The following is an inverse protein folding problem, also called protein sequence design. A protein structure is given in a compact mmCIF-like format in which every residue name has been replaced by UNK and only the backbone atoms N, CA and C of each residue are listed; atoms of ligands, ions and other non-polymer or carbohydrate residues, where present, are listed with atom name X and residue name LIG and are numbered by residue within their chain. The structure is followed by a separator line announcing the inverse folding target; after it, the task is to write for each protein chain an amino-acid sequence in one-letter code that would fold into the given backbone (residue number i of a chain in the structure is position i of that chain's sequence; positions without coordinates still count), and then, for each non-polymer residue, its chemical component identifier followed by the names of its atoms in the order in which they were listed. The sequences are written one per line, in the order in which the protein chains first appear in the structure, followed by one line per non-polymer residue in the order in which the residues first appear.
data_IF_226195546612
#
_entry.id   IF_226195546612
#
_cell.length_a   1.000
_cell.length_b   1.000
_cell.length_c   1.000
_cell.angle_alpha   90.00
_cell.angle_beta   90.00
_cell.angle_gamma   90.00
#
_symmetry.space_group_name_H-M   'P 1'
#
loop_
_entity.id
_entity.type
_entity.pdbx_description
1 polymer ?
#
# COMPACT_ATOMS: atom_id res chain seq x y z
N UNK A 1 30.68 6.98 20.18
CA UNK A 1 30.19 7.87 18.61
C UNK A 1 30.53 7.18 17.79
N UNK A 2 29.85 6.68 16.05
CA UNK A 2 30.23 6.16 15.06
C UNK A 2 31.25 6.86 14.69
N UNK A 3 32.27 5.67 13.64
CA UNK A 3 31.88 5.62 11.90
C UNK A 3 31.13 4.97 11.26
N UNK A 4 30.22 5.24 10.24
CA UNK A 4 30.65 5.89 9.20
C UNK A 4 31.84 4.61 8.14
N UNK A 5 31.33 3.96 7.71
CA UNK A 5 31.53 3.06 6.20
C UNK A 5 30.64 2.87 5.25
N UNK A 6 30.30 3.29 3.94
CA UNK A 6 29.77 2.42 3.16
C UNK A 6 31.36 2.82 2.26
N UNK A 7 31.03 1.57 1.79
CA UNK A 7 32.04 0.93 0.84
C UNK A 7 31.26 0.13 -0.40
N UNK A 8 32.00 0.70 -1.53
CA UNK A 8 31.77 0.33 -3.03
C UNK A 8 31.29 -0.92 -3.80
N UNK A 9 30.78 -0.63 -4.24
CA UNK A 9 29.88 -1.81 -5.21
C UNK A 9 30.70 -2.23 -6.30
N UNK A 10 32.39 -1.61 -6.28
CA UNK A 10 33.00 -1.49 -7.45
C UNK A 10 34.55 -2.62 -7.37
N UNK A 11 34.91 -2.92 -6.76
CA UNK A 11 35.37 -3.16 -6.24
C UNK A 11 36.31 -4.77 -6.53
N UNK A 12 35.51 -5.25 -6.95
CA UNK A 12 35.63 -7.03 -7.26
C UNK A 12 35.33 -7.53 -8.79
N UNK A 13 35.83 -6.51 -9.48
CA UNK A 13 36.55 -7.12 -11.13
C UNK A 13 37.85 -7.11 -11.35
N UNK A 14 38.17 -8.24 -11.24
CA UNK A 14 40.09 -8.53 -11.60
C UNK A 14 40.57 -8.96 -10.61
N UNK A 15 40.81 -10.40 -10.48
CA UNK A 15 42.16 -11.08 -9.85
C UNK A 15 41.46 -12.50 -9.97
N UNK A 16 42.15 -13.64 -10.65
CA UNK A 16 43.17 -13.67 -11.27
C UNK A 16 43.68 -14.70 -12.31
N UNK A 17 44.39 -15.50 -13.03
CA UNK A 17 44.07 -16.25 -13.96
C UNK A 17 44.83 -18.10 -13.28
N UNK A 18 44.07 -18.75 -13.44
CA UNK A 18 44.39 -20.35 -13.45
C UNK A 18 44.44 -21.10 -11.76
N UNK A 19 43.52 -21.92 -11.96
CA UNK A 19 43.83 -22.93 -12.36
C UNK A 19 43.25 -24.35 -11.59
N UNK A 20 42.82 -25.61 -12.48
CA UNK A 20 42.78 -26.80 -12.01
C UNK A 20 41.44 -27.16 -11.49
N UNK A 21 40.80 -28.43 -12.27
CA UNK A 21 39.73 -29.27 -11.77
C UNK A 21 39.59 -29.69 -10.98
N UNK A 22 38.82 -30.17 -10.46
CA UNK A 22 38.18 -31.64 -9.72
C UNK A 22 36.99 -32.28 -10.22
N UNK A 23 36.80 -33.35 -11.18
CA UNK A 23 36.15 -34.55 -11.20
C UNK A 23 34.67 -34.34 -11.33
N UNK A 24 33.94 -34.08 -12.46
CA UNK A 24 33.06 -34.83 -13.36
C UNK A 24 32.06 -35.62 -12.23
N UNK A 25 30.94 -35.39 -11.38
CA UNK A 25 30.12 -36.23 -10.86
C UNK A 25 28.61 -36.14 -11.79
N UNK A 26 28.37 -37.35 -12.37
CA UNK A 26 27.03 -36.78 -12.99
C UNK A 26 25.95 -36.88 -12.59
N UNK A 27 25.00 -35.81 -12.66
CA UNK A 27 24.06 -36.16 -12.27
C UNK A 27 22.69 -37.21 -13.49
N UNK A 28 22.28 -38.39 -13.22
CA UNK A 28 21.48 -38.74 -13.58
C UNK A 28 20.10 -37.88 -14.66
N UNK A 29 19.75 -38.18 -15.45
CA UNK A 29 19.02 -37.27 -16.18
C UNK A 29 17.69 -37.51 -16.23
N UNK A 30 16.72 -36.56 -15.91
CA UNK A 30 15.13 -36.17 -15.61
C UNK A 30 14.93 -36.06 -17.66
N UNK A 31 14.68 -37.01 -17.70
CA UNK A 31 14.56 -36.89 -19.75
C UNK A 31 12.77 -36.43 -19.79
N UNK A 32 13.18 -35.02 -20.26
CA UNK A 32 12.06 -33.93 -20.78
C UNK A 32 11.76 -34.59 -21.79
N UNK A 33 10.69 -35.12 -21.75
CA UNK A 33 9.97 -35.78 -23.20
C UNK A 33 9.02 -34.64 -24.01
N UNK A 34 9.50 -34.31 -25.66
CA UNK A 34 9.11 -33.36 -26.15
C UNK A 34 7.86 -34.21 -26.50
N UNK A 35 6.60 -33.07 -26.34
CA UNK A 35 5.50 -33.70 -27.59
C UNK A 35 5.85 -33.54 -29.15
N UNK A 36 5.13 -34.46 -29.56
CA UNK A 36 5.10 -34.78 -30.90
C UNK A 36 4.65 -33.69 -31.28
N UNK A 37 5.63 -32.61 -32.13
CA UNK A 37 4.64 -31.93 -33.28
C UNK A 37 4.15 -32.37 -34.19
N UNK A 38 3.27 -32.40 -35.26
CA UNK A 38 2.27 -32.78 -36.50
C UNK A 38 2.86 -32.03 -37.53
N UNK A 39 3.03 -33.24 -38.66
CA UNK A 39 2.98 -32.62 -40.02
C UNK A 39 2.37 -33.45 -40.94
N UNK A 40 1.44 -33.24 -41.63
CA UNK A 40 0.01 -33.31 -42.38
C UNK A 40 0.60 -34.62 -43.50
N UNK A 41 -0.65 -35.59 -43.44
CA UNK A 41 -1.03 -36.38 -44.31
C UNK A 41 -0.65 -36.48 -45.89
N UNK A 42 -0.65 -37.63 -46.48
CA UNK A 42 -0.99 -38.26 -47.69
C UNK A 42 -1.08 -39.83 -47.54
N UNK A 43 -2.58 -40.13 -47.90
CA UNK A 43 -2.71 -41.26 -47.64
C UNK A 43 -2.80 -42.17 -48.73
N UNK A 44 -3.53 -43.70 -49.34
CA UNK A 44 -4.76 -44.38 -48.52
C UNK A 44 -4.39 -45.97 -48.24
N UNK A 45 -4.77 -46.74 -47.25
CA UNK A 45 -5.68 -47.95 -47.06
C UNK A 45 -6.19 -48.67 -45.93
N UNK A 46 -6.97 -48.87 -46.76
CA UNK A 46 -8.48 -49.43 -45.02
C UNK A 46 -8.56 -50.32 -44.89
N UNK A 47 -8.72 -51.33 -44.42
CA UNK A 47 -9.86 -51.37 -43.21
C UNK A 47 -9.38 -52.52 -42.12
N UNK A 48 -9.12 -52.31 -41.10
CA UNK A 48 -9.04 -52.94 -39.76
C UNK A 48 -10.04 -52.33 -38.83
N UNK A 49 -11.01 -52.76 -38.63
CA UNK A 49 -12.03 -52.70 -37.18
C UNK A 49 -11.35 -53.52 -36.66
N UNK A 50 -10.85 -53.14 -35.58
CA UNK A 50 -10.48 -53.34 -34.13
C UNK A 50 -10.88 -52.16 -32.53
N UNK A 51 -11.22 -52.76 -31.99
CA UNK A 51 -12.22 -52.09 -31.05
C UNK A 51 -11.53 -50.82 -29.85
N UNK A 52 -12.18 -49.83 -29.98
CA UNK A 52 -12.07 -48.54 -29.22
C UNK A 52 -11.74 -49.14 -27.81
N UNK A 53 -10.30 -48.87 -27.28
CA UNK A 53 -10.10 -48.49 -26.11
C UNK A 53 -10.02 -46.96 -25.55
N UNK A 54 -10.78 -46.70 -24.91
CA UNK A 54 -10.77 -45.35 -24.50
C UNK A 54 -9.97 -45.16 -23.80
N UNK A 55 -8.29 -44.57 -23.97
CA UNK A 55 -7.54 -44.21 -22.89
C UNK A 55 -7.59 -43.18 -22.52
N UNK A 56 -8.95 -42.54 -21.48
CA UNK A 56 -8.90 -41.39 -20.90
C UNK A 56 -7.72 -41.11 -20.15
N UNK A 57 -7.04 -39.74 -20.48
CA UNK A 57 -6.12 -39.64 -19.07
C UNK A 57 -6.94 -39.15 -17.89
N UNK A 58 -6.71 -40.55 -17.26
CA UNK A 58 -7.16 -40.49 -15.68
C UNK A 58 -6.87 -39.35 -14.91
N UNK A 59 -7.98 -38.61 -14.41
CA UNK A 59 -7.81 -37.15 -14.00
C UNK A 59 -6.81 -37.24 -13.17
N UNK A 60 -6.19 -36.31 -12.16
CA UNK A 60 -4.52 -36.45 -10.96
C UNK A 60 -6.21 -36.67 -10.13
N UNK A 61 -6.96 -35.91 -9.87
CA UNK A 61 -7.96 -36.42 -8.86
C UNK A 61 -8.30 -37.90 -8.39
N UNK A 62 -8.72 -38.29 -9.89
CA UNK A 62 -9.51 -39.61 -9.76
C UNK A 62 -8.25 -40.45 -9.20
N UNK A 63 -7.09 -40.16 -10.07
CA UNK A 63 -5.73 -41.26 -9.45
C UNK A 63 -5.23 -40.70 -7.95
N UNK A 64 -5.54 -39.76 -7.64
CA UNK A 64 -5.44 -39.95 -5.83
C UNK A 64 -6.26 -40.06 -5.25
N UNK A 65 -7.58 -40.29 -5.80
CA UNK A 65 -8.76 -41.05 -4.77
C UNK A 65 -8.24 -42.10 -5.12
N UNK A 66 -7.63 -42.97 -6.06
CA UNK A 66 -8.04 -44.37 -6.44
C UNK A 66 -6.86 -44.89 -5.27
N UNK A 67 -5.42 -43.73 -5.42
CA UNK A 67 -4.62 -44.32 -4.59
C UNK A 67 -4.66 -44.21 -3.32
N UNK A 68 -5.76 -42.93 -2.76
CA UNK A 68 -6.27 -43.32 -0.93
C UNK A 68 -6.79 -44.89 -0.96
N UNK A 69 -7.62 -45.55 -1.94
CA UNK A 69 -8.63 -46.67 -1.67
C UNK A 69 -7.60 -47.85 -1.77
N UNK A 70 -6.69 -47.49 -1.72
CA UNK A 70 -5.52 -48.43 -2.74
C UNK A 70 -5.53 -49.77 -1.53
N UNK A 71 -5.67 -50.66 -1.42
CA UNK A 71 -5.32 -51.89 0.01
C UNK A 71 -3.32 -52.04 0.03
N UNK A 72 -2.68 -51.23 -1.03
CA UNK A 72 -0.98 -51.19 -0.64
C UNK A 72 -1.40 -50.02 0.12
N UNK A 73 -0.66 -50.08 1.76
CA UNK A 73 -0.17 -48.79 2.20
C UNK A 73 0.70 -48.21 2.19
N UNK A 74 1.41 -48.24 1.36
CA UNK A 74 2.67 -47.38 0.64
C UNK A 74 1.94 -46.53 -0.46
N UNK A 75 1.06 -46.92 -1.00
CA UNK A 75 0.06 -46.02 -2.19
C UNK A 75 -0.63 -45.58 -1.45
N UNK A 76 -1.54 -45.49 -0.59
CA UNK A 76 -2.04 -45.30 0.45
C UNK A 76 -1.71 -43.56 1.08
N UNK A 77 -0.54 -44.30 1.40
CA UNK A 77 0.52 -43.10 2.12
C UNK A 77 0.96 -42.17 1.59
N UNK A 78 1.30 -42.37 0.10
CA UNK A 78 1.90 -41.42 -0.92
C UNK A 78 0.40 -40.55 -2.12
N UNK A 79 -0.67 -41.15 -1.68
CA UNK A 79 -1.77 -40.32 -1.94
C UNK A 79 -2.10 -39.15 -1.01
N UNK A 80 -2.06 -39.69 0.32
CA UNK A 80 -2.29 -38.57 0.95
C UNK A 80 -1.43 -37.69 1.17
N UNK A 81 -0.02 -38.12 0.97
CA UNK A 81 0.75 -36.88 1.26
C UNK A 81 0.66 -36.08 -0.15
N UNK A 82 0.33 -36.29 -1.20
CA UNK A 82 0.60 -35.58 -2.14
C UNK A 82 -0.98 -34.80 -2.27
N UNK A 83 -1.83 -35.34 -1.87
CA UNK A 83 -3.26 -34.53 -1.45
C UNK A 83 -3.13 -33.57 -0.70
N UNK A 84 -2.18 -33.64 0.64
CA UNK A 84 -2.03 -33.32 1.91
C UNK A 84 -0.50 -31.77 0.72
N UNK A 85 0.25 -32.43 0.10
CA UNK A 85 0.95 -31.07 -0.70
C UNK A 85 0.10 -30.03 -1.55
N UNK A 86 -0.92 -30.50 -2.51
CA UNK A 86 -1.58 -29.76 -3.51
C UNK A 86 -2.57 -29.29 -2.48
N UNK A 87 -3.32 -29.34 -0.75
CA UNK A 87 -3.89 -28.75 -0.34
C UNK A 87 -3.12 -27.22 -0.24
N UNK A 88 -1.84 -27.49 0.54
CA UNK A 88 -0.65 -26.53 1.13
C UNK A 88 -0.28 -25.72 0.09
N UNK A 89 0.09 -25.95 -1.09
CA UNK A 89 0.12 -25.37 -2.03
C UNK A 89 -1.16 -24.67 -2.70
N UNK A 90 -2.69 -25.08 -2.83
CA UNK A 90 -4.02 -24.39 -3.35
C UNK A 90 -3.95 -23.14 -2.24
N UNK A 91 -3.72 -23.81 -1.01
CA UNK A 91 -4.07 -22.45 0.45
C UNK A 91 -3.16 -21.27 0.05
N UNK A 92 -1.95 -21.32 -0.08
CA UNK A 92 -1.03 -21.11 -0.15
C UNK A 92 -1.10 -19.61 -1.35
N UNK A 93 -1.31 -20.42 -2.91
CA UNK A 93 -1.41 -19.69 -3.78
C UNK A 93 -2.87 -18.49 -4.02
N UNK A 94 -4.23 -19.31 -2.64
CA UNK A 94 -5.01 -18.43 -2.42
C UNK A 94 -4.75 -17.21 -1.18
N UNK A 95 -3.92 -17.51 -0.43
CA UNK A 95 -4.01 -16.22 0.24
C UNK A 95 -2.51 -15.15 -0.56
N UNK A 96 -2.19 -15.74 -1.61
CA UNK A 96 -1.25 -14.57 -2.36
C UNK A 96 -2.28 -13.56 -3.06
N UNK A 97 -3.29 -14.50 -3.68
CA UNK A 97 -4.30 -13.50 -4.58
C UNK A 97 -5.24 -12.51 -3.61
N UNK A 98 -6.25 -13.45 -2.61
CA UNK A 98 -6.32 -12.26 -1.40
C UNK A 98 -5.42 -11.00 -1.48
N UNK A 99 -3.88 -11.31 -0.90
CA UNK A 99 -3.39 -10.02 -0.77
C UNK A 99 -3.31 -9.32 -2.13
N UNK A 100 -3.02 -9.76 -3.11
CA UNK A 100 -3.26 -8.96 -4.26
C UNK A 100 -4.25 -8.17 -4.65
N UNK A 101 -5.29 -8.87 -3.99
CA UNK A 101 -6.78 -7.69 -4.43
C UNK A 101 -6.60 -7.41 -3.86
N UNK A 102 -5.96 -7.43 -1.97
CA UNK A 102 -6.29 -6.48 -1.20
C UNK A 102 -5.49 -5.25 -1.66
N UNK A 103 -4.24 -5.34 -1.79
CA UNK A 103 -3.87 -4.56 -2.56
C UNK A 103 -3.80 -3.42 -3.88
N UNK A 104 -4.54 -4.58 -4.87
CA UNK A 104 -5.22 -3.75 -5.61
C UNK A 104 -6.54 -2.96 -5.18
N UNK A 105 -7.25 -3.46 -4.39
CA UNK A 105 -8.46 -2.87 -3.76
C UNK A 105 -8.22 -1.32 -2.94
N UNK A 106 -7.03 -1.29 -2.40
CA UNK A 106 -6.52 -0.31 -1.51
C UNK A 106 -6.03 0.38 -2.68
N UNK A 107 -5.25 0.03 -3.30
CA UNK A 107 -5.05 1.23 -4.60
C UNK A 107 -6.18 1.75 -5.53
N UNK A 108 -7.09 1.38 -5.67
CA UNK A 108 -7.97 1.62 -5.98
C UNK A 108 -8.84 2.74 -5.03
N UNK A 109 -9.11 2.59 -3.86
CA UNK A 109 -9.17 3.10 -3.15
C UNK A 109 -8.30 4.74 -3.08
N UNK A 110 -6.86 4.25 -3.02
CA UNK A 110 -6.39 5.18 -3.00
C UNK A 110 -6.44 6.58 -4.56
N UNK A 111 -7.06 6.08 -5.56
CA UNK A 111 -6.98 6.65 -6.79
C UNK A 111 -8.71 7.16 -6.60
N UNK A 112 -9.66 6.36 -6.00
CA UNK A 112 -10.77 7.33 -5.89
C UNK A 112 -10.31 9.00 -4.73
N UNK A 113 -9.92 8.12 -3.37
CA UNK A 113 -9.75 9.70 -2.89
C UNK A 113 -8.84 10.41 -3.23
N UNK A 114 -8.21 9.94 -4.11
CA UNK A 114 -7.23 11.19 -5.22
C UNK A 114 -8.01 11.83 -6.08
N UNK A 115 -8.81 11.01 -6.62
CA UNK A 115 -9.82 12.08 -8.08
C UNK A 115 -10.95 12.83 -7.19
N UNK A 116 -11.16 12.58 -5.87
CA UNK A 116 -11.84 13.16 -4.88
C UNK A 116 -11.58 14.21 -4.14
N UNK A 117 -10.19 14.35 -4.05
CA UNK A 117 -9.47 15.20 -3.29
C UNK A 117 -8.96 16.50 -4.92
N UNK A 118 -9.23 15.85 -5.46
CA UNK A 118 -8.07 17.05 -6.90
C UNK A 118 -10.10 17.61 -7.00
N UNK A 119 -10.94 17.00 -6.96
CA UNK A 119 -12.28 17.29 -7.20
C UNK A 119 -13.10 18.43 -6.22
N UNK A 120 -12.33 18.30 -4.90
CA UNK A 120 -12.53 19.26 -4.30
C UNK A 120 -11.36 20.41 -4.28
N UNK A 121 -10.34 19.96 -4.67
CA UNK A 121 -9.55 21.16 -4.81
C UNK A 121 -9.64 22.48 -5.93
N UNK A 122 -10.09 21.76 -6.82
CA UNK A 122 -11.23 22.67 -8.12
C UNK A 122 -11.70 23.66 -7.54
N UNK A 123 -12.72 22.90 -7.08
CA UNK A 123 -14.32 23.63 -6.56
C UNK A 123 -13.74 24.74 -5.60
N UNK A 124 -12.79 24.24 -4.82
CA UNK A 124 -12.22 25.49 -3.79
C UNK A 124 -11.25 26.30 -4.05
N UNK A 125 -10.47 25.91 -5.67
CA UNK A 125 -9.53 27.09 -6.22
C UNK A 125 -10.89 28.43 -6.90
N UNK A 126 -12.21 27.54 -7.69
CA UNK A 126 -12.98 28.56 -8.29
C UNK A 126 -13.76 29.13 -7.09
N UNK A 127 -14.05 28.78 -5.94
CA UNK A 127 -14.08 29.64 -4.97
C UNK A 127 -13.69 30.49 -4.32
N UNK A 128 -12.32 31.00 -4.71
CA UNK A 128 -11.30 31.41 -4.05
C UNK A 128 -11.21 32.34 -5.12
N UNK A 129 -11.26 32.06 -6.25
CA UNK A 129 -10.85 33.01 -7.32
C UNK A 129 -12.43 34.00 -7.73
N UNK A 130 -13.55 33.65 -7.32
CA UNK A 130 -14.82 34.65 -7.13
C UNK A 130 -14.47 34.92 -6.13
N UNK A 131 -14.31 34.77 -4.60
CA UNK A 131 -14.16 35.55 -3.56
C UNK A 131 -12.60 36.78 -3.79
N UNK A 132 -11.47 35.96 -4.76
CA UNK A 132 -10.52 37.08 -4.90
C UNK A 132 -10.99 38.51 -6.09
N UNK A 133 -12.09 37.87 -6.80
CA UNK A 133 -12.83 39.08 -7.78
C UNK A 133 -13.68 39.88 -7.24
N UNK A 134 -14.14 39.29 -6.20
CA UNK A 134 -15.26 40.64 -4.72
C UNK A 134 -14.20 40.97 -3.98
N UNK A 135 -12.99 40.98 -3.95
CA UNK A 135 -11.88 41.22 -2.42
C UNK A 135 -11.08 42.36 -2.83
N UNK A 136 -10.76 41.54 -4.41
CA UNK A 136 -9.28 42.37 -4.98
C UNK A 136 -9.75 44.27 -5.04
N UNK A 137 -10.83 44.73 -4.68
CA UNK A 137 -10.63 46.10 -5.10
C UNK A 137 -10.40 47.06 -3.31
N UNK A 138 -10.03 46.39 -2.22
CA UNK A 138 -10.09 47.06 -1.08
C UNK A 138 -9.19 46.24 -0.23
N UNK A 139 -8.57 44.93 -1.00
CA UNK A 139 -7.36 44.25 -0.29
C UNK A 139 -5.98 45.04 -0.21
N UNK A 140 -5.96 45.94 -0.86
CA UNK A 140 -4.41 46.66 -1.16
C UNK A 140 -4.08 47.76 0.65
N UNK A 141 -4.94 47.64 1.81
CA UNK A 141 -4.79 48.27 2.84
C UNK A 141 -4.12 46.78 4.07
N UNK A 142 -3.36 46.48 4.19
CA UNK A 142 -2.42 45.58 4.77
C UNK A 142 -3.11 45.30 5.97
N UNK A 143 -3.85 44.24 6.28
CA UNK A 143 -4.38 43.87 7.24
C UNK A 143 -3.44 43.70 8.25
N UNK A 144 -2.45 44.04 8.56
CA UNK A 144 -1.37 43.94 9.79
C UNK A 144 -2.49 45.06 10.42
N UNK A 145 -2.73 46.26 10.13
CA UNK A 145 -2.67 47.24 10.52
C UNK A 145 -4.20 47.37 11.26
N UNK A 146 -5.31 46.81 10.87
CA UNK A 146 -6.56 46.38 11.37
C UNK A 146 -6.34 45.64 12.51
N UNK A 147 -5.49 44.26 12.53
CA UNK A 147 -5.49 43.41 13.62
C UNK A 147 -5.05 43.67 14.61
N UNK A 148 -3.48 44.61 14.62
CA UNK A 148 -3.11 45.71 15.39
C UNK A 148 -4.08 46.25 16.71
N UNK A 149 -5.42 47.02 15.56
CA UNK A 149 -6.34 48.20 15.91
C UNK A 149 -7.41 47.17 17.15
N UNK A 150 -7.41 46.05 15.98
CA UNK A 150 -8.54 45.21 16.85
C UNK A 150 -7.74 44.31 18.15
N UNK A 151 -6.57 44.02 18.59
CA UNK A 151 -6.12 43.61 19.47
C UNK A 151 -5.91 44.62 20.49
N UNK A 152 -5.29 46.10 19.95
CA UNK A 152 -5.48 46.87 20.92
C UNK A 152 -6.69 47.32 21.90
N UNK A 153 -7.93 47.40 20.87
CA UNK A 153 -9.36 47.28 21.62
C UNK A 153 -9.55 46.59 22.53
N UNK A 154 -9.66 44.82 22.36
CA UNK A 154 -10.09 43.99 23.64
C UNK A 154 -8.87 44.27 24.57
N UNK A 155 -7.78 44.79 24.39
CA UNK A 155 -7.11 44.85 25.87
C UNK A 155 -7.19 45.97 26.37
N UNK A 156 -7.97 47.27 25.92
CA UNK A 156 -9.10 48.39 26.52
C UNK A 156 -10.02 47.61 27.56
N UNK A 157 -10.32 46.25 26.77
CA UNK A 157 -11.90 46.35 27.37
C UNK A 157 -11.23 45.28 28.26
N UNK A 158 -10.45 44.48 28.18
CA UNK A 158 -9.99 43.49 29.13
C UNK A 158 -9.45 44.11 30.59
N UNK A 159 -8.76 45.52 30.46
CA UNK A 159 -8.03 46.51 31.31
C UNK A 159 -9.44 46.98 31.87
N UNK A 160 -10.44 47.38 31.27
CA UNK A 160 -11.85 48.37 32.14
C UNK A 160 -12.33 47.02 33.01
N UNK A 161 -12.71 45.80 32.20
CA UNK A 161 -13.05 44.67 33.24
C UNK A 161 -12.63 44.67 34.69
N UNK A 162 -11.47 44.16 34.28
CA UNK A 162 -10.12 44.22 35.11
C UNK A 162 -10.24 45.04 36.43
N UNK A 163 -10.46 46.86 35.83
CA UNK A 163 -10.44 47.51 36.97
C UNK A 163 -12.02 47.38 37.82
N UNK A 164 -13.11 47.05 37.07
CA UNK A 164 -14.48 47.02 37.46
C UNK A 164 -14.39 45.97 38.83
N UNK A 165 -13.84 44.61 38.19
CA UNK A 165 -13.80 43.24 39.62
C UNK A 165 -12.34 43.31 40.37
N UNK A 166 -11.98 45.08 40.34
CA UNK A 166 -10.99 45.16 41.74
C UNK A 166 -9.38 44.29 41.40
N UNK A 167 -8.87 43.77 40.19
CA UNK A 167 -7.99 42.82 39.71
C UNK A 167 -6.88 44.51 39.10
N UNK A 168 -5.31 44.46 39.44
CA UNK A 168 -4.21 45.63 39.52
C UNK A 168 -3.63 45.08 37.95
N UNK A 169 -3.67 46.39 37.38
CA UNK A 169 -3.55 46.10 35.73
C UNK A 169 -2.76 47.75 35.61
N UNK A 170 -1.43 47.86 34.44
CA UNK A 170 -1.13 48.17 34.35
C UNK A 170 -1.78 49.81 33.30
N UNK A 171 -1.52 50.62 32.86
CA UNK A 171 -2.42 51.73 32.10
C UNK A 171 -1.85 51.12 30.83
N UNK A 172 -1.05 50.81 30.56
CA UNK A 172 -0.67 50.44 29.30
C UNK A 172 0.25 49.38 29.24
N UNK A 173 0.34 48.55 27.87
CA UNK A 173 1.41 47.22 27.61
C UNK A 173 0.50 46.21 27.60
N UNK A 174 1.70 44.57 28.21
CA UNK A 174 0.88 43.44 27.87
C UNK A 174 0.19 43.23 29.44
N UNK A 175 -0.93 42.61 29.18
CA UNK A 175 -1.65 42.42 30.17
C UNK A 175 -1.62 40.93 30.92
N UNK A 176 -1.73 40.90 31.98
CA UNK A 176 -1.04 39.23 32.47
C UNK A 176 -2.05 38.23 32.13
N UNK A 177 -1.48 36.72 31.88
CA UNK A 177 -2.09 35.68 31.66
C UNK A 177 -3.44 35.77 32.13
N UNK A 178 -3.60 35.57 33.79
CA UNK A 178 -4.04 35.37 34.24
C UNK A 178 -5.71 36.06 34.20
N UNK A 179 -5.45 37.49 34.61
CA UNK A 179 -6.66 38.29 33.96
C UNK A 179 -7.35 38.00 32.62
N UNK A 180 -6.55 37.95 31.39
CA UNK A 180 -6.80 37.03 30.20
C UNK A 180 -7.77 36.04 30.57
N UNK A 181 -7.00 35.31 31.57
CA UNK A 181 -8.29 33.91 31.34
C UNK A 181 -9.17 33.69 32.07
N UNK A 182 -9.00 34.97 33.38
CA UNK A 182 -10.13 35.35 33.84
C UNK A 182 -11.36 36.04 33.29
N UNK A 183 -11.12 36.83 32.11
CA UNK A 183 -11.50 37.87 30.83
C UNK A 183 -12.63 36.72 30.30
N UNK A 184 -12.02 35.96 29.75
CA UNK A 184 -12.22 34.96 28.67
C UNK A 184 -13.12 34.31 29.56
N UNK A 185 -13.19 33.08 30.92
CA UNK A 185 -13.93 32.97 31.60
C UNK A 185 -15.08 33.34 32.31
N UNK A 186 -15.49 34.76 32.19
CA UNK A 186 -16.18 35.54 32.66
C UNK A 186 -17.39 35.76 30.96
N UNK A 187 -16.66 35.82 30.05
CA UNK A 187 -17.17 36.49 28.56
C UNK A 187 -17.54 35.15 27.78
N UNK A 188 -17.00 33.87 28.02
CA UNK A 188 -17.16 32.89 27.29
C UNK A 188 -16.56 32.79 26.23
N UNK A 189 -15.10 33.60 25.83
CA UNK A 189 -14.55 34.04 24.72
C UNK A 189 -13.15 33.33 24.70
N UNK A 190 -13.10 32.01 24.03
CA UNK A 190 -12.12 31.31 23.37
C UNK A 190 -10.55 31.93 23.86
N UNK A 191 -10.09 31.47 24.71
CA UNK A 191 -8.68 32.51 24.34
C UNK A 191 -8.34 31.66 22.87
N UNK A 192 -7.83 31.95 22.08
CA UNK A 192 -7.46 31.77 20.79
C UNK A 192 -6.01 32.22 21.01
N UNK A 193 -5.07 30.80 21.25
CA UNK A 193 -3.34 30.49 21.47
C UNK A 193 -2.43 31.00 20.24
#
# INVERSE_FOLDING_TARGET
MTPLNGTDRAAAVRAAHGQLAPTQHVPMGIRVIKGPGASPATAPATPQDTPTAPTTPRGVDELLRMAMDSDLARTRHLGEKITGLVQNLTARIEAEQEQRQEREAAEAQRRELAEAAATLASQLAEVRQKLRGTSGRDSAASPQRSNRREGAGQRAEIRAWAVANGFEVADRGRISRQITEAYAAATGSEVAR
#
